data_IF_585868613712
#
_entry.id   IF_585868613712
#
_cell.length_a   1.000
_cell.length_b   1.000
_cell.length_c   1.000
_cell.angle_alpha   90.00
_cell.angle_beta   90.00
_cell.angle_gamma   90.00
#
_symmetry.space_group_name_H-M   'P 1'
#
loop_
_entity.id
_entity.type
_entity.pdbx_description
1 polymer ?
#
# COMPACT_ATOMS: atom_id res chain seq x y z
N UNK A 1 -43.77 22.18 1.65
CA UNK A 1 -42.30 21.90 2.24
C UNK A 1 -42.11 22.61 2.95
N UNK A 2 -41.67 22.22 4.04
CA UNK A 2 -41.65 23.59 5.55
C UNK A 2 -39.94 23.33 5.57
N UNK A 3 -39.50 24.71 5.12
CA UNK A 3 -38.06 25.29 5.82
C UNK A 3 -37.52 24.19 6.83
N UNK A 4 -37.97 24.48 8.03
CA UNK A 4 -37.31 23.24 9.20
C UNK A 4 -36.93 22.10 8.87
N UNK A 5 -37.89 20.96 7.96
CA UNK A 5 -38.00 19.89 7.23
C UNK A 5 -36.69 19.70 6.07
N UNK A 6 -36.53 20.68 5.46
CA UNK A 6 -35.42 20.72 4.13
C UNK A 6 -33.97 20.98 5.06
N UNK A 7 -33.82 21.76 6.02
CA UNK A 7 -32.96 21.98 6.88
C UNK A 7 -32.32 20.37 7.92
N UNK A 8 -33.49 20.15 8.24
CA UNK A 8 -33.09 18.88 8.89
C UNK A 8 -32.62 17.19 8.10
N UNK A 9 -33.09 17.54 6.95
CA UNK A 9 -32.73 16.27 5.57
C UNK A 9 -31.36 16.55 5.10
N UNK A 10 -30.82 18.28 5.24
CA UNK A 10 -29.69 18.41 4.71
C UNK A 10 -27.96 17.64 6.38
N UNK A 11 -28.84 18.47 7.44
CA UNK A 11 -27.98 18.07 8.51
C UNK A 11 -28.15 16.26 8.74
N UNK A 12 -28.89 15.31 8.18
CA UNK A 12 -28.79 14.29 8.10
C UNK A 12 -27.90 13.34 7.04
N UNK A 13 -27.88 13.92 5.90
CA UNK A 13 -27.33 13.59 4.97
C UNK A 13 -25.58 13.98 4.97
N UNK A 14 -25.65 14.99 5.82
CA UNK A 14 -24.01 15.63 6.19
C UNK A 14 -23.64 14.58 6.86
N UNK A 15 -24.16 14.11 8.01
CA UNK A 15 -23.73 13.19 9.30
C UNK A 15 -23.66 11.61 8.93
N UNK A 16 -24.43 11.68 7.53
CA UNK A 16 -24.30 9.68 6.68
C UNK A 16 -23.10 10.26 6.08
N UNK A 17 -22.74 11.04 5.37
CA UNK A 17 -21.49 11.55 4.08
C UNK A 17 -20.46 11.22 5.05
N UNK A 18 -20.31 12.12 6.22
CA UNK A 18 -18.92 12.20 7.34
C UNK A 18 -18.60 11.04 7.92
N UNK A 19 -19.78 9.95 8.38
CA UNK A 19 -19.65 8.69 8.87
C UNK A 19 -19.13 7.79 7.83
N UNK A 20 -19.28 7.74 6.26
CA UNK A 20 -18.71 6.77 5.36
C UNK A 20 -17.57 7.39 4.79
N UNK A 21 -17.39 8.93 5.32
CA UNK A 21 -15.49 9.32 5.02
C UNK A 21 -14.51 8.47 6.23
N UNK A 22 -15.24 8.64 7.24
CA UNK A 22 -14.64 8.10 8.48
C UNK A 22 -14.44 6.53 8.45
N UNK A 23 -15.08 5.66 7.67
CA UNK A 23 -15.19 4.53 7.58
C UNK A 23 -14.42 3.84 6.13
N UNK A 24 -14.24 4.57 5.37
CA UNK A 24 -13.23 4.39 4.17
C UNK A 24 -12.32 4.69 4.45
N UNK A 25 -11.81 5.63 5.10
CA UNK A 25 -10.34 6.48 5.91
C UNK A 25 -9.78 5.00 7.15
N UNK A 26 -10.96 4.48 7.84
CA UNK A 26 -10.50 3.40 8.20
C UNK A 26 -10.48 2.14 7.46
N UNK A 27 -11.40 1.41 6.85
CA UNK A 27 -10.76 0.78 5.60
C UNK A 27 -9.52 1.11 5.05
N UNK A 28 -9.25 1.90 4.60
CA UNK A 28 -7.97 2.54 3.80
C UNK A 28 -6.62 1.97 4.59
N UNK A 29 -7.13 2.48 6.20
CA UNK A 29 -5.94 1.93 6.72
C UNK A 29 -5.33 0.74 6.73
N UNK A 30 -6.62 0.07 7.74
CA UNK A 30 -6.79 -1.44 7.97
C UNK A 30 -6.00 -2.51 6.64
N UNK A 31 -6.32 -1.79 5.31
CA UNK A 31 -5.54 -2.26 4.36
C UNK A 31 -4.31 -2.46 4.28
N UNK A 32 -3.78 -0.98 4.41
CA UNK A 32 -2.08 -0.76 4.24
C UNK A 32 -1.62 -1.34 5.49
N UNK A 33 -2.59 -1.82 6.58
CA UNK A 33 -1.21 -2.65 7.96
C UNK A 33 -1.35 -4.18 7.35
N UNK A 34 -2.91 -4.70 6.87
CA UNK A 34 -2.41 -6.17 6.59
C UNK A 34 -1.50 -6.26 5.67
N UNK A 35 -1.58 -5.40 4.69
CA UNK A 35 0.21 -5.53 3.80
C UNK A 35 1.54 -5.71 4.20
N UNK A 36 1.47 -4.79 5.20
CA UNK A 36 2.56 -5.13 6.44
C UNK A 36 3.09 -6.40 7.15
N UNK A 37 1.76 -7.24 7.54
CA UNK A 37 1.54 -8.16 8.29
C UNK A 37 2.06 -8.90 7.31
N UNK A 38 2.16 -9.10 5.28
CA UNK A 38 2.44 -9.78 4.55
C UNK A 38 3.63 -9.56 4.27
N UNK A 39 4.47 -8.71 4.58
CA UNK A 39 6.10 -8.58 4.12
C UNK A 39 6.80 -9.59 4.41
N UNK A 40 7.61 -10.31 3.36
CA UNK A 40 8.21 -11.16 3.83
C UNK A 40 10.02 -10.92 4.60
N UNK A 41 10.63 -11.32 5.52
CA UNK A 41 11.22 -11.15 6.19
C UNK A 41 13.02 -11.64 5.08
N UNK A 42 12.64 -12.16 4.08
CA UNK A 42 13.84 -12.47 3.28
C UNK A 42 13.48 -11.71 2.24
N UNK A 43 14.57 -11.82 1.22
CA UNK A 43 14.67 -11.47 0.18
C UNK A 43 14.11 -12.30 -1.32
N UNK A 44 12.79 -12.04 -1.88
CA UNK A 44 11.85 -12.85 -2.69
C UNK A 44 12.75 -13.27 -3.91
N UNK A 45 13.99 -12.62 -4.19
CA UNK A 45 14.98 -13.04 -5.50
C UNK A 45 16.00 -13.61 -4.61
N UNK A 46 16.86 -13.74 -3.56
CA UNK A 46 17.86 -14.45 -2.95
C UNK A 46 17.74 -14.82 -1.98
N UNK A 47 16.48 -14.75 -1.42
CA UNK A 47 16.34 -15.68 -0.22
C UNK A 47 17.43 -15.09 1.06
N UNK A 48 18.16 -13.83 0.62
CA UNK A 48 18.79 -13.19 1.70
C UNK A 48 17.66 -12.75 3.34
N UNK A 49 17.98 -12.96 4.22
CA UNK A 49 17.69 -12.65 5.34
C UNK A 49 17.45 -10.84 5.55
N UNK A 50 16.77 -10.05 5.96
CA UNK A 50 16.55 -8.67 5.77
C UNK A 50 16.95 -7.89 7.18
N UNK A 51 18.43 -7.29 6.64
CA UNK A 51 18.96 -6.96 7.73
C UNK A 51 18.35 -5.81 8.59
N UNK A 52 17.96 -5.76 10.16
CA UNK A 52 17.31 -4.81 10.86
C UNK A 52 18.48 -3.41 11.21
N UNK A 53 19.10 -3.07 9.69
CA UNK A 53 19.79 -1.84 9.99
C UNK A 53 19.01 -0.37 9.16
N UNK A 54 19.60 1.01 9.75
CA UNK A 54 19.26 1.99 9.43
C UNK A 54 19.19 1.84 7.87
N UNK A 55 20.25 1.77 7.53
CA UNK A 55 20.38 1.56 5.71
C UNK A 55 20.03 0.51 5.22
N UNK A 56 19.47 -0.62 5.48
CA UNK A 56 19.02 -1.84 4.88
C UNK A 56 17.29 -0.87 5.03
N UNK A 57 16.95 -0.39 5.15
CA UNK A 57 15.31 0.35 5.43
C UNK A 57 15.61 0.93 4.03
N UNK A 58 16.69 2.11 3.94
CA UNK A 58 16.70 3.13 3.22
C UNK A 58 16.55 2.38 1.88
N UNK A 59 17.68 1.19 1.88
CA UNK A 59 18.27 0.85 0.32
C UNK A 59 17.65 -0.87 -0.25
N UNK A 60 16.33 -1.18 0.74
CA UNK A 60 15.38 -2.01 0.10
C UNK A 60 14.20 -1.73 -0.39
N UNK A 61 13.47 -2.26 -1.32
CA UNK A 61 12.27 -1.84 -1.79
C UNK A 61 11.46 -2.78 -1.78
N UNK A 62 10.14 -2.65 -1.36
CA UNK A 62 9.05 -3.66 -1.53
C UNK A 62 8.40 -3.16 -2.36
N UNK A 63 7.93 -3.97 -3.22
CA UNK A 63 6.79 -3.95 -4.14
C UNK A 63 5.41 -5.02 -4.20
N UNK A 64 4.03 -3.85 -4.23
CA UNK A 64 3.00 -4.86 -3.66
C UNK A 64 2.34 -4.80 -5.04
N UNK A 65 1.74 -6.28 -5.26
CA UNK A 65 1.19 -6.56 -6.21
C UNK A 65 -0.65 -6.74 -5.90
N UNK A 66 -1.24 -5.62 -5.87
CA UNK A 66 -2.76 -5.56 -5.20
C UNK A 66 -3.81 -6.15 -5.61
N UNK A 67 -3.23 -6.71 -7.10
CA UNK A 67 -4.01 -7.94 -8.25
C UNK A 67 -3.67 -9.34 -7.27
N UNK A 68 -2.80 -9.41 -6.91
CA UNK A 68 -2.15 -11.09 -6.77
C UNK A 68 -2.01 -10.81 -4.96
N UNK A 69 -2.56 -9.93 -4.28
CA UNK A 69 -2.07 -9.78 -2.91
C UNK A 69 -0.82 -10.27 -2.59
N UNK A 70 -0.31 -9.77 -2.79
CA UNK A 70 1.25 -10.43 -2.96
C UNK A 70 2.05 -9.22 -2.31
N UNK A 71 3.29 -9.66 -1.55
CA UNK A 71 4.67 -8.60 -0.99
C UNK A 71 5.52 -9.00 -1.63
N UNK A 72 6.30 -8.66 -2.09
CA UNK A 72 7.86 -9.29 -2.60
C UNK A 72 8.91 -7.67 -2.06
N UNK A 73 10.03 -8.34 -1.64
CA UNK A 73 10.91 -7.63 -0.70
C UNK A 73 12.03 -8.21 -2.17
N UNK A 74 12.94 -6.59 -2.32
CA UNK A 74 14.09 -6.90 -3.10
C UNK A 74 14.80 -6.12 -2.30
N UNK A 75 16.18 -6.63 -2.34
CA UNK A 75 17.42 -6.30 -1.74
C UNK A 75 18.34 -5.46 -2.96
N UNK A 76 19.08 -4.24 -2.34
CA UNK A 76 19.79 -3.64 -3.42
C UNK A 76 20.01 -3.88 -4.82
N UNK A 77 21.32 -5.40 -4.39
CA UNK A 77 21.74 -5.99 -5.01
C UNK A 77 20.85 -6.56 -6.16
N UNK A 78 19.71 -7.13 -5.94
CA UNK A 78 18.81 -7.83 -6.66
C UNK A 78 17.74 -6.75 -7.70
N UNK A 79 18.14 -5.26 -7.27
CA UNK A 79 16.90 -4.35 -7.86
C UNK A 79 17.82 -4.28 -8.79
N UNK A 80 19.23 -3.83 -8.60
CA UNK A 80 20.35 -3.24 -9.73
C UNK A 80 19.89 -4.46 -11.03
N UNK A 81 20.44 -5.29 -10.58
CA UNK A 81 20.09 -6.92 -11.84
C UNK A 81 18.60 -6.99 -12.70
N UNK A 82 17.61 -5.64 -11.81
CA UNK A 82 16.38 -6.09 -12.47
C UNK A 82 16.50 -5.03 -13.47
N UNK A 83 16.60 -3.77 -13.00
CA UNK A 83 16.77 -2.71 -13.66
C UNK A 83 17.74 -3.03 -14.49
N UNK A 84 19.14 -3.37 -14.73
CA UNK A 84 19.60 -4.15 -15.93
C UNK A 84 18.49 -4.74 -16.78
N UNK A 85 18.37 -5.52 -16.30
CA UNK A 85 17.10 -6.93 -17.04
C UNK A 85 15.88 -6.43 -17.41
N UNK A 86 15.69 -5.48 -16.95
CA UNK A 86 14.53 -4.87 -17.45
C UNK A 86 14.80 -3.30 -18.61
N UNK A 87 15.68 -3.01 -18.48
CA UNK A 87 16.55 -1.76 -19.59
C UNK A 87 16.87 -2.60 -20.68
N UNK A 88 17.64 -3.59 -20.67
CA UNK A 88 17.73 -4.64 -21.63
C UNK A 88 16.46 -5.47 -22.68
N UNK A 89 15.24 -5.47 -21.64
CA UNK A 89 14.12 -5.66 -22.29
C UNK A 89 12.81 -5.01 -23.26
N UNK A 90 13.36 -3.32 -22.66
CA UNK A 90 12.48 -2.30 -23.19
C UNK A 90 13.03 -1.81 -24.46
N UNK A 91 14.21 -2.44 -25.29
CA UNK A 91 13.75 -2.32 -26.80
C UNK A 91 12.30 -2.34 -27.51
N UNK A 92 11.74 -1.86 -27.79
CA UNK A 92 10.34 -2.09 -28.29
C UNK A 92 10.55 -1.22 -29.61
#
# INVERSE_FOLDING_TARGET
MNKKHKKKLKRAAKKKKDKSAALAAQDNLTKKMNMFDRLPGKCSACAEPFPKTREAHMSWRVVVRHAEETVRLFCPACQEKAKEFVENNNEV
#
